data_IF_013043658582
#
_entry.id   IF_013043658582
#
_cell.length_a   1.000
_cell.length_b   1.000
_cell.length_c   1.000
_cell.angle_alpha   90.00
_cell.angle_beta   90.00
_cell.angle_gamma   90.00
#
_symmetry.space_group_name_H-M   'P 1'
#
loop_
_entity.id
_entity.type
_entity.pdbx_description
1 polymer ?
#
# COMPACT_ATOMS: atom_id res chain seq x y z
N UNK A 1 3.50 25.23 -0.76
CA UNK A 1 4.62 24.71 0.45
C UNK A 1 4.32 26.24 1.16
N UNK A 2 3.30 25.43 2.64
CA UNK A 2 3.04 26.64 3.47
C UNK A 2 3.23 26.58 4.59
N UNK A 3 3.95 25.13 4.89
CA UNK A 3 4.56 25.16 6.13
C UNK A 3 5.92 24.22 6.42
N UNK A 4 6.78 23.98 5.85
CA UNK A 4 8.24 23.14 5.69
C UNK A 4 7.94 21.74 6.15
N UNK A 5 6.99 21.36 6.45
CA UNK A 5 7.03 19.80 6.54
C UNK A 5 6.52 19.30 5.24
N UNK A 6 7.75 18.63 5.15
CA UNK A 6 7.71 17.59 3.82
C UNK A 6 6.06 16.83 3.84
N UNK A 7 5.23 17.06 3.28
CA UNK A 7 3.92 16.64 3.47
C UNK A 7 3.46 14.95 2.91
N UNK A 8 3.40 14.10 4.22
CA UNK A 8 3.77 13.01 3.98
C UNK A 8 2.56 12.07 2.81
N UNK A 9 1.91 13.02 2.50
CA UNK A 9 0.37 12.48 1.69
C UNK A 9 1.18 12.43 -0.20
N UNK A 10 1.98 13.92 -0.36
CA UNK A 10 2.04 14.03 -1.37
C UNK A 10 2.86 13.31 -2.46
N UNK A 11 3.99 12.21 -2.17
CA UNK A 11 4.31 11.18 -2.98
C UNK A 11 3.21 9.91 -3.35
N UNK A 12 2.16 10.04 -2.35
CA UNK A 12 1.43 8.39 -2.48
C UNK A 12 0.28 9.83 -3.27
N UNK A 13 -0.49 10.73 -3.24
CA UNK A 13 -1.07 11.44 -4.21
C UNK A 13 -0.77 11.31 -6.01
N UNK A 14 0.62 11.78 -5.91
CA UNK A 14 1.53 11.38 -7.15
C UNK A 14 1.13 10.02 -7.91
N UNK A 15 1.93 9.31 -7.12
CA UNK A 15 1.55 7.90 -7.45
C UNK A 15 0.27 7.45 -7.85
N UNK A 16 -0.83 7.60 -6.93
CA UNK A 16 -2.09 7.01 -7.01
C UNK A 16 -2.67 8.01 -8.59
N UNK A 17 -2.04 9.45 -8.83
CA UNK A 17 -2.56 10.25 -10.08
C UNK A 17 -1.90 9.22 -11.11
N UNK A 18 -0.52 8.98 -11.24
CA UNK A 18 0.55 8.41 -12.27
C UNK A 18 -0.34 6.91 -12.69
N UNK A 19 -0.87 6.14 -11.66
CA UNK A 19 -1.17 5.01 -11.67
C UNK A 19 -2.85 5.11 -12.37
N UNK A 20 -3.58 6.12 -12.30
CA UNK A 20 -4.95 6.25 -12.77
C UNK A 20 -4.84 6.84 -14.47
N UNK A 21 -3.68 7.31 -14.73
CA UNK A 21 -2.95 7.84 -15.54
C UNK A 21 -2.25 6.55 -16.54
N UNK A 22 -2.26 5.64 -15.95
CA UNK A 22 -1.78 4.27 -16.68
C UNK A 22 -0.07 4.18 -16.56
N UNK A 23 0.51 4.90 -16.29
CA UNK A 23 2.44 5.54 -15.83
C UNK A 23 2.47 5.33 -14.56
N UNK A 24 3.34 3.41 -14.88
CA UNK A 24 3.93 2.99 -13.68
C UNK A 24 4.51 3.51 -13.36
N UNK A 25 5.79 3.49 -14.21
CA UNK A 25 6.97 3.70 -13.94
C UNK A 25 7.36 4.71 -13.09
N UNK A 26 6.39 6.10 -13.55
CA UNK A 26 6.28 7.69 -12.83
C UNK A 26 6.16 7.07 -11.75
N UNK A 27 4.63 6.26 -11.16
CA UNK A 27 4.42 5.96 -9.54
C UNK A 27 5.26 4.92 -9.17
N UNK A 28 6.17 4.75 -9.45
CA UNK A 28 7.10 3.79 -8.89
C UNK A 28 7.89 4.56 -8.37
N UNK A 29 8.62 6.10 -8.98
CA UNK A 29 9.44 6.42 -8.78
C UNK A 29 8.90 7.52 -7.38
N UNK A 30 7.06 7.96 -7.36
CA UNK A 30 6.90 8.38 -6.44
C UNK A 30 6.86 7.92 -5.16
N UNK A 31 6.18 6.59 -5.45
CA UNK A 31 5.87 5.56 -4.01
C UNK A 31 5.89 4.36 -4.49
N UNK A 32 7.09 3.62 -4.81
CA UNK A 32 7.23 1.90 -4.86
C UNK A 32 6.67 1.76 -3.73
N UNK A 33 6.22 1.33 -2.82
CA UNK A 33 5.59 1.02 -2.00
C UNK A 33 4.03 0.77 -1.80
N UNK A 34 3.77 2.17 -2.15
CA UNK A 34 2.05 1.57 -2.64
C UNK A 34 1.59 1.40 -3.46
N UNK A 35 2.82 1.36 -4.92
CA UNK A 35 2.34 0.51 -5.52
C UNK A 35 2.40 -1.36 -5.32
N UNK A 36 3.26 -1.28 -4.83
CA UNK A 36 3.15 -2.72 -4.80
C UNK A 36 2.59 -3.46 -3.69
N UNK A 37 2.03 -2.20 -2.49
CA UNK A 37 0.79 -2.82 -1.61
C UNK A 37 -0.42 -2.54 -2.45
N UNK A 38 -0.81 -1.67 -3.89
CA UNK A 38 -2.38 -2.17 -4.33
C UNK A 38 -2.48 -3.21 -4.84
N UNK A 39 -1.62 -4.27 -5.44
CA UNK A 39 -1.96 -5.80 -6.07
C UNK A 39 -2.43 -6.69 -4.57
N UNK A 40 -1.35 -6.36 -3.70
CA UNK A 40 -1.68 -7.27 -1.86
C UNK A 40 -3.02 -7.04 -1.82
N UNK A 41 -3.51 -5.19 -1.66
CA UNK A 41 -4.74 -4.99 -1.38
C UNK A 41 -6.10 -5.47 -2.31
N UNK A 42 -5.47 -5.04 -3.39
CA UNK A 42 -6.23 -5.82 -4.38
C UNK A 42 -6.77 -7.38 -4.29
N UNK A 43 -6.07 -8.13 -4.03
CA UNK A 43 -5.90 -9.96 -3.74
C UNK A 43 -6.73 -9.67 -2.63
N UNK A 44 -6.38 -8.88 -1.42
CA UNK A 44 -7.09 -8.99 -0.30
C UNK A 44 -8.59 -8.72 0.10
N UNK A 45 -8.69 -7.81 -1.11
CA UNK A 45 -10.68 -7.66 -1.11
C UNK A 45 -11.36 -8.35 -1.99
N UNK A 46 -10.20 -9.32 -3.30
CA UNK A 46 -11.33 -10.09 -3.63
C UNK A 46 -11.10 -11.15 -3.03
N UNK A 47 -10.34 -11.68 -1.99
CA UNK A 47 -10.55 -13.03 -1.16
C UNK A 47 -11.68 -12.74 -0.17
N UNK A 48 -11.91 -11.84 0.49
CA UNK A 48 -13.13 -11.02 0.87
C UNK A 48 -14.46 -11.28 -0.03
N UNK A 49 -14.47 -10.78 -1.07
CA UNK A 49 -15.18 -10.88 -2.03
C UNK A 49 -15.82 -12.74 -2.42
N UNK A 50 -15.00 -13.06 -2.45
CA UNK A 50 -14.95 -14.71 -2.78
C UNK A 50 -14.66 -15.40 -0.94
N UNK A 51 -15.06 -14.89 -0.37
CA UNK A 51 -14.98 -15.54 0.93
C UNK A 51 -15.87 -17.22 0.68
N UNK A 52 -17.08 -17.15 0.59
CA UNK A 52 -17.86 -18.42 0.37
C UNK A 52 -17.55 -19.80 -0.78
N UNK A 53 -17.08 -19.10 -1.76
CA UNK A 53 -16.32 -20.06 -2.81
C UNK A 53 -14.75 -20.47 -2.17
N UNK A 54 -14.20 -19.37 -1.50
CA UNK A 54 -12.72 -20.18 -1.40
C UNK A 54 -12.26 -20.22 0.15
N UNK A 55 -13.25 -20.14 0.72
CA UNK A 55 -12.82 -20.16 2.49
C UNK A 55 -11.45 -20.32 3.15
N UNK A 56 -11.02 -21.48 2.34
CA UNK A 56 -9.08 -21.53 2.64
C UNK A 56 -8.54 -20.53 2.65
N UNK A 57 -8.54 -19.85 1.13
CA UNK A 57 -7.54 -18.65 0.83
C UNK A 57 -7.58 -17.95 1.45
N UNK A 58 -9.11 -17.09 2.47
CA UNK A 58 -9.45 -16.39 3.25
C UNK A 58 -8.92 -16.69 4.36
N UNK A 59 -9.10 -17.65 4.95
CA UNK A 59 -8.54 -18.19 6.25
C UNK A 59 -7.20 -17.94 6.69
N UNK A 60 -6.63 -18.28 5.57
CA UNK A 60 -4.85 -17.99 5.61
C UNK A 60 -4.69 -16.48 5.33
N UNK A 61 -5.75 -15.82 4.16
CA UNK A 61 -5.00 -14.37 4.34
C UNK A 61 -5.20 -13.31 5.52
N UNK A 62 -6.79 -13.94 6.14
CA UNK A 62 -7.13 -13.47 7.21
C UNK A 62 -6.88 -13.73 8.40
N UNK A 63 -5.49 -14.67 8.66
CA UNK A 63 -4.74 -14.82 9.81
C UNK A 63 -4.35 -13.92 10.88
N UNK A 64 -4.52 -13.39 12.13
CA UNK A 64 -3.72 -12.33 12.33
C UNK A 64 -2.14 -12.48 12.29
N UNK A 65 -2.13 -13.18 12.26
CA UNK A 65 -0.07 -13.32 11.37
C UNK A 65 0.08 -12.11 10.61
N UNK A 66 -1.28 -13.01 9.34
CA UNK A 66 -0.39 -11.99 8.60
C UNK A 66 -1.43 -10.30 8.53
N UNK A 67 -2.20 -10.11 8.87
CA UNK A 67 -2.54 -8.85 9.45
C UNK A 67 -1.76 -7.85 9.90
N UNK A 68 -1.30 -8.40 11.29
CA UNK A 68 0.08 -7.62 11.94
C UNK A 68 1.20 -7.97 11.35
N UNK A 69 1.64 -8.71 10.38
CA UNK A 69 2.95 -8.48 9.82
C UNK A 69 2.33 -7.75 8.99
N UNK A 70 1.96 -7.25 7.84
CA UNK A 70 1.19 -6.18 6.66
C UNK A 70 1.09 -4.57 7.59
N UNK A 71 0.51 -5.02 8.89
CA UNK A 71 0.56 -3.89 9.41
C UNK A 71 1.76 -2.88 9.84
N UNK A 72 2.67 -4.13 10.74
CA UNK A 72 4.47 -3.89 11.02
C UNK A 72 4.71 -3.16 9.70
N UNK A 73 4.83 -4.35 8.71
CA UNK A 73 5.63 -3.36 7.46
C UNK A 73 4.72 -2.20 6.98
N UNK A 74 3.73 -1.70 6.92
CA UNK A 74 2.83 -0.34 6.86
C UNK A 74 3.67 0.67 7.45
N UNK A 75 3.42 0.29 8.56
CA UNK A 75 3.83 1.14 10.06
C UNK A 75 5.51 1.47 9.47
N UNK A 76 6.27 0.67 9.39
CA UNK A 76 7.88 0.76 9.07
C UNK A 76 7.96 1.46 7.90
N UNK A 77 7.52 1.20 6.76
CA UNK A 77 7.53 2.06 5.52
C UNK A 77 7.29 2.95 6.14
N UNK A 78 6.21 3.28 6.76
CA UNK A 78 5.67 4.76 6.94
C UNK A 78 7.19 5.39 7.88
N UNK A 79 7.62 5.20 9.11
CA UNK A 79 8.25 5.47 9.83
C UNK A 79 9.77 5.61 8.84
N UNK A 80 10.40 4.67 8.00
CA UNK A 80 11.04 4.97 7.55
C UNK A 80 11.14 6.48 6.46
N UNK A 81 10.07 6.19 5.80
CA UNK A 81 9.87 7.46 4.90
C UNK A 81 9.87 8.63 5.64
N UNK A 82 8.99 9.05 6.55
CA UNK A 82 9.12 10.40 7.66
C UNK A 82 10.24 10.32 8.34
N UNK A 83 11.26 9.35 8.76
CA UNK A 83 12.27 9.83 9.62
C UNK A 83 13.67 10.59 8.13
N UNK A 84 13.14 9.14 7.38
CA UNK A 84 14.26 9.41 6.17
C UNK A 84 14.10 10.11 5.31
N UNK A 85 13.12 11.12 4.92
CA UNK A 85 12.46 11.96 4.31
C UNK A 85 12.42 11.39 2.68
N UNK A 86 12.30 9.89 2.36
CA UNK A 86 12.19 9.76 0.74
C UNK A 86 10.65 9.57 0.83
#
# INVERSE_FOLDING_TARGET
>A
MLTGLKCPGCGSQRAIHSLLHGDVLQALSFNLFLVVAIPLIAVLYYAEYRRKSHPRLYMLLNSKYVIWTALALVCGWWLIRNILGV
#
